data_IF_294834317770
#
_entry.id   IF_294834317770
#
_cell.length_a   1.000
_cell.length_b   1.000
_cell.length_c   1.000
_cell.angle_alpha   90.00
_cell.angle_beta   90.00
_cell.angle_gamma   90.00
#
_symmetry.space_group_name_H-M   'P 1'
#
loop_
_entity.id
_entity.type
_entity.pdbx_description
1 polymer ?
#
# COMPACT_ATOMS: atom_id res chain seq x y z
N UNK A 1 -30.26 -11.51 -5.27
CA UNK A 1 -29.14 -11.39 -4.63
C UNK A 1 -28.36 -11.24 -5.74
N UNK A 2 -26.68 -10.24 -5.46
CA UNK A 2 -26.77 -9.76 -6.86
C UNK A 2 -26.54 -7.99 -7.07
N UNK A 3 -27.27 -7.51 -6.56
CA UNK A 3 -27.89 -6.00 -6.56
C UNK A 3 -26.95 -5.12 -5.86
N UNK A 4 -26.22 -3.95 -6.99
CA UNK A 4 -25.31 -3.77 -5.63
C UNK A 4 -26.67 -1.83 -5.47
N UNK A 5 -26.17 -1.64 -4.16
CA UNK A 5 -26.25 -0.50 -3.09
C UNK A 5 -25.18 0.17 -2.55
N UNK A 6 -26.10 1.37 -2.46
CA UNK A 6 -24.59 2.74 -2.55
C UNK A 6 -24.99 2.69 -0.94
N UNK A 7 -24.23 3.63 -0.08
CA UNK A 7 -23.92 3.43 1.47
C UNK A 7 -23.31 4.68 1.23
N UNK A 8 -24.52 5.68 1.80
CA UNK A 8 -23.35 6.97 1.83
C UNK A 8 -22.57 6.66 3.42
N UNK A 9 -21.21 7.58 2.78
CA UNK A 9 -19.92 7.24 3.88
C UNK A 9 -19.01 8.51 4.46
N UNK A 10 -18.95 8.35 5.46
CA UNK A 10 -18.12 10.00 6.00
C UNK A 10 -16.86 9.25 6.59
N UNK A 11 -16.08 8.50 6.07
CA UNK A 11 -15.17 7.74 6.20
C UNK A 11 -14.57 6.87 7.21
N UNK A 12 -15.78 5.99 7.89
CA UNK A 12 -16.13 4.76 8.82
C UNK A 12 -16.28 3.64 7.83
N UNK A 13 -16.45 3.40 6.35
CA UNK A 13 -16.83 2.35 5.39
C UNK A 13 -15.42 2.19 5.30
N UNK A 14 -14.65 1.13 5.22
CA UNK A 14 -13.73 0.50 4.20
C UNK A 14 -14.06 -0.78 3.12
N UNK A 15 -12.98 -1.12 2.37
CA UNK A 15 -13.10 -2.20 1.15
C UNK A 15 -12.73 -3.40 2.01
N UNK A 16 -13.93 -4.26 1.63
CA UNK A 16 -14.31 -5.62 2.28
C UNK A 16 -15.01 -5.20 3.88
N UNK A 17 -15.79 -4.54 4.42
CA UNK A 17 -16.54 -4.46 5.95
C UNK A 17 -17.66 -5.19 5.26
N UNK A 18 -18.10 -5.92 6.19
CA UNK A 18 -19.52 -6.99 6.22
C UNK A 18 -20.56 -6.36 7.10
N UNK A 19 -21.42 -5.96 6.40
CA UNK A 19 -22.93 -5.36 7.20
C UNK A 19 -24.07 -6.73 7.50
N UNK A 20 -24.32 -6.96 8.11
CA UNK A 20 -25.66 -7.73 8.23
C UNK A 20 -26.55 -7.21 9.80
N UNK A 21 -27.31 -7.83 9.47
CA UNK A 21 -28.78 -7.55 10.39
C UNK A 21 -29.06 -9.17 11.47
N UNK A 22 -28.40 -9.36 11.76
CA UNK A 22 -28.13 -10.90 12.70
C UNK A 22 -26.28 -11.16 13.38
N UNK A 23 -26.07 -11.97 13.50
CA UNK A 23 -24.68 -12.85 13.75
C UNK A 23 -23.37 -11.95 13.00
N UNK A 24 -22.35 -11.37 13.79
CA UNK A 24 -21.42 -11.07 13.15
C UNK A 24 -20.96 -11.56 12.19
N UNK A 25 -20.43 -10.98 11.20
CA UNK A 25 -19.60 -12.50 10.17
C UNK A 25 -18.74 -11.18 8.94
N UNK A 26 -17.33 -11.66 8.62
CA UNK A 26 -16.94 -11.16 7.68
C UNK A 26 -16.47 -12.28 6.41
N UNK A 27 -16.98 -11.56 5.64
CA UNK A 27 -16.85 -11.91 4.29
C UNK A 27 -15.12 -11.99 4.10
N UNK A 28 -14.14 -12.84 3.36
CA UNK A 28 -13.07 -12.97 3.08
C UNK A 28 -12.70 -13.24 1.40
N UNK A 29 -12.23 -13.18 1.07
CA UNK A 29 -11.19 -12.99 -0.27
C UNK A 29 -11.36 -11.75 -1.09
N UNK A 30 -11.66 -11.03 -0.54
CA UNK A 30 -11.42 -9.33 -1.40
C UNK A 30 -9.84 -8.57 -0.96
N UNK A 31 -9.08 -9.68 -1.89
CA UNK A 31 -7.88 -8.94 -2.27
C UNK A 31 -7.24 -7.52 -2.34
N UNK A 32 -6.53 -6.95 -1.56
CA UNK A 32 -5.15 -6.02 -2.40
C UNK A 32 -4.26 -6.31 -3.23
N UNK A 33 -4.54 -5.87 -4.97
CA UNK A 33 -3.17 -6.12 -5.88
C UNK A 33 -2.49 -5.47 -5.34
N UNK A 34 -1.34 -6.25 -5.63
CA UNK A 34 0.05 -5.76 -5.89
C UNK A 34 -0.12 -4.47 -7.37
N UNK A 35 0.32 -3.30 -6.68
CA UNK A 35 0.69 -1.95 -7.84
C UNK A 35 1.77 -1.95 -8.70
N UNK A 36 1.18 -1.54 -10.01
CA UNK A 36 2.66 -1.67 -11.16
C UNK A 36 3.06 -0.18 -11.52
N UNK A 37 2.39 0.76 -10.84
CA UNK A 37 2.96 2.23 -10.68
C UNK A 37 2.99 2.80 -9.51
N UNK A 38 4.70 3.33 -9.53
CA UNK A 38 4.69 4.17 -7.99
C UNK A 38 5.20 5.77 -7.87
N UNK A 39 4.75 6.22 -7.21
CA UNK A 39 5.16 7.47 -7.52
C UNK A 39 5.74 7.73 -5.78
N UNK A 40 6.94 8.39 -5.48
CA UNK A 40 7.14 9.23 -4.49
C UNK A 40 7.02 10.68 -3.64
N UNK A 41 5.63 10.81 -3.18
CA UNK A 41 5.26 12.22 -2.49
C UNK A 41 5.79 12.91 -1.73
N UNK A 42 5.87 14.41 -2.09
CA UNK A 42 6.57 15.45 -1.48
C UNK A 42 6.02 16.91 -1.49
N UNK A 43 5.71 16.78 -0.22
CA UNK A 43 5.20 18.14 0.09
C UNK A 43 6.22 19.13 0.24
N UNK A 44 5.45 20.27 -0.20
CA UNK A 44 5.56 21.47 -0.76
C UNK A 44 5.72 22.19 0.32
N UNK A 45 4.80 22.35 1.60
CA UNK A 45 5.19 23.30 2.99
C UNK A 45 5.28 22.01 3.90
N UNK A 46 6.76 22.03 4.52
CA UNK A 46 6.75 21.10 5.46
C UNK A 46 5.99 21.52 6.76
N UNK A 47 5.63 22.48 7.03
CA UNK A 47 4.32 22.85 8.33
C UNK A 47 2.72 21.99 8.11
N UNK A 48 2.58 21.01 6.56
CA UNK A 48 1.53 20.09 6.29
C UNK A 48 1.68 18.62 6.74
N UNK A 49 3.00 18.31 7.40
CA UNK A 49 3.42 16.65 7.40
C UNK A 49 2.54 16.33 7.93
N UNK A 50 1.53 16.95 9.21
CA UNK A 50 0.52 15.77 9.84
C UNK A 50 -0.74 15.37 8.92
N UNK A 51 -1.12 16.54 7.93
CA UNK A 51 -2.17 16.44 7.40
C UNK A 51 -1.94 15.48 6.39
N UNK A 52 -0.53 15.92 5.62
CA UNK A 52 -0.43 15.10 4.74
C UNK A 52 -0.45 13.10 5.24
N UNK A 53 0.34 13.13 5.92
CA UNK A 53 0.04 12.11 6.55
C UNK A 53 -1.48 11.12 7.24
N UNK A 54 -2.55 11.88 7.48
CA UNK A 54 -3.77 11.79 7.82
C UNK A 54 -4.35 11.54 6.64
N UNK A 55 -3.96 12.01 5.39
CA UNK A 55 -5.05 12.21 4.40
C UNK A 55 -4.18 10.99 3.67
N UNK A 56 -3.31 10.70 3.34
CA UNK A 56 -2.58 9.02 2.56
C UNK A 56 -2.96 8.35 3.29
N UNK A 57 -2.80 7.86 4.41
CA UNK A 57 -3.60 6.99 5.50
C UNK A 57 -5.12 6.37 4.75
N UNK A 58 -5.82 8.19 4.93
CA UNK A 58 -7.77 7.55 4.81
C UNK A 58 -7.76 7.10 3.68
N UNK A 59 -7.00 7.96 2.26
CA UNK A 59 -6.74 7.40 0.76
C UNK A 59 -6.93 5.73 0.95
N UNK A 60 -5.36 5.48 1.82
CA UNK A 60 -5.34 3.86 1.63
C UNK A 60 -6.58 3.08 1.86
N UNK A 61 -7.11 3.40 2.82
CA UNK A 61 -8.09 2.64 3.89
C UNK A 61 -9.59 2.22 2.74
N UNK A 62 -9.54 3.51 2.38
CA UNK A 62 -10.60 3.94 1.45
C UNK A 62 -10.26 3.08 -0.16
N UNK A 63 -8.98 2.43 0.08
CA UNK A 63 -8.39 1.92 -0.96
C UNK A 63 -7.99 2.64 -2.65
N UNK A 64 -8.10 3.80 -2.57
CA UNK A 64 -8.43 5.00 -3.52
C UNK A 64 -6.36 4.45 -4.07
N UNK A 65 -5.67 4.25 -3.09
CA UNK A 65 -3.83 4.53 -3.73
C UNK A 65 -3.65 3.29 -2.54
N UNK A 66 -2.15 2.35 -2.62
CA UNK A 66 -1.86 1.85 -1.69
C UNK A 66 -0.64 2.87 -1.06
N UNK A 67 -0.23 2.85 0.43
CA UNK A 67 0.73 3.69 0.55
C UNK A 67 1.52 2.57 1.29
N UNK A 68 3.19 2.69 0.66
CA UNK A 68 4.28 2.17 1.34
C UNK A 68 5.39 3.64 2.14
N UNK A 69 5.64 2.55 3.55
CA UNK A 69 6.57 3.27 4.09
C UNK A 69 7.42 2.85 4.42
N UNK A 70 8.96 2.64 3.34
CA UNK A 70 10.11 2.33 3.23
C UNK A 70 11.18 2.08 5.28
N UNK A 71 11.62 1.13 5.03
CA UNK A 71 12.23 0.93 6.50
C UNK A 71 13.10 1.17 6.49
N UNK A 72 13.78 2.15 5.26
CA UNK A 72 15.11 3.59 5.43
C UNK A 72 14.30 4.20 5.24
N UNK A 73 14.64 5.32 5.83
CA UNK A 73 13.85 7.14 5.46
C UNK A 73 12.44 7.20 5.89
N UNK A 74 12.37 8.63 5.50
CA UNK A 74 10.98 9.19 5.96
C UNK A 74 9.45 8.88 4.94
N UNK A 75 10.06 9.00 3.97
CA UNK A 75 9.50 8.45 2.59
C UNK A 75 8.08 8.29 2.39
N UNK A 76 7.32 8.83 1.57
CA UNK A 76 5.54 8.31 1.28
C UNK A 76 6.14 7.77 0.01
N UNK A 77 5.56 6.81 -0.47
CA UNK A 77 5.51 6.11 -1.58
C UNK A 77 4.25 5.63 -1.58
N UNK A 78 3.63 6.03 -3.05
CA UNK A 78 2.67 5.05 -3.48
C UNK A 78 2.06 4.54 -4.38
N UNK A 79 1.29 3.43 -4.21
CA UNK A 79 1.41 2.23 -5.24
C UNK A 79 0.32 2.54 -5.99
N UNK A 80 -0.12 2.79 -6.80
CA UNK A 80 -1.18 2.33 -8.18
C UNK A 80 -1.14 1.18 -8.78
N UNK A 81 -2.54 0.95 -9.31
CA UNK A 81 -3.26 -0.12 -10.70
C UNK A 81 -2.75 0.42 -11.69
N UNK A 82 -3.63 1.81 -11.59
CA UNK A 82 -3.60 2.94 -12.68
C UNK A 82 -2.90 3.90 -12.35
N UNK A 83 -2.65 4.90 -13.12
CA UNK A 83 -2.23 6.23 -13.02
C UNK A 83 -3.07 7.37 -12.75
N UNK A 84 -4.23 7.20 -13.06
CA UNK A 84 -5.37 7.93 -12.81
C UNK A 84 -5.67 8.18 -11.35
N UNK A 85 -5.21 7.47 -10.36
CA UNK A 85 -5.60 7.20 -8.99
C UNK A 85 -4.35 8.30 -8.62
N UNK A 86 -3.44 8.32 -8.82
CA UNK A 86 -2.22 9.50 -8.45
C UNK A 86 -2.84 10.64 -8.46
N UNK A 87 -3.53 11.26 -9.24
CA UNK A 87 -4.10 12.46 -9.90
C UNK A 87 -5.21 12.64 -8.99
N UNK A 88 -6.33 11.57 -9.13
CA UNK A 88 -7.71 11.54 -7.81
C UNK A 88 -6.74 12.13 -6.25
N UNK A 89 -6.02 11.03 -6.28
CA UNK A 89 -5.24 11.38 -4.44
C UNK A 89 -4.91 13.11 -4.18
N UNK A 90 -4.27 13.31 -5.41
CA UNK A 90 -3.20 14.88 -5.54
C UNK A 90 -4.79 15.80 -5.20
N UNK A 91 -5.52 15.95 -5.81
CA UNK A 91 -6.91 16.83 -6.07
C UNK A 91 -7.22 16.44 -4.36
N UNK A 92 -8.08 15.22 -4.33
CA UNK A 92 -8.14 15.08 -2.77
C UNK A 92 -7.43 15.76 -1.80
N UNK A 93 -6.22 15.66 -2.07
CA UNK A 93 -5.41 15.92 -0.42
C UNK A 93 -5.55 17.27 0.01
N UNK A 94 -5.77 18.20 -1.54
CA UNK A 94 -5.74 19.80 -1.79
C UNK A 94 -7.30 19.92 -1.51
N UNK A 95 -8.20 19.63 -2.10
CA UNK A 95 -9.52 19.87 -1.23
C UNK A 95 -9.72 19.23 -0.11
N UNK A 96 -9.81 18.47 0.55
CA UNK A 96 -10.31 17.43 1.96
C UNK A 96 -9.17 18.34 2.73
N UNK A 97 -8.04 18.09 2.77
CA UNK A 97 -6.72 17.90 3.89
C UNK A 97 -5.27 19.49 4.00
N UNK A 98 -6.09 20.24 2.80
CA UNK A 98 -5.34 21.79 2.42
C UNK A 98 -3.74 21.23 2.16
N UNK A 99 -3.83 20.56 1.93
CA UNK A 99 -2.19 19.84 1.31
C UNK A 99 -1.86 19.95 0.22
N UNK A 100 -0.61 20.67 -0.34
CA UNK A 100 -0.54 20.88 -1.39
C UNK A 100 1.17 19.81 -1.57
N UNK A 101 0.74 19.44 -2.55
CA UNK A 101 2.29 18.18 -2.75
C UNK A 101 2.34 17.55 -4.30
N UNK A 102 3.48 17.35 -4.25
CA UNK A 102 3.90 17.23 -5.99
C UNK A 102 4.82 15.65 -5.93
N UNK A 103 4.86 14.70 -7.08
CA UNK A 103 4.80 13.39 -6.91
C UNK A 103 6.57 13.62 -7.82
N UNK A 104 7.42 12.51 -6.98
CA UNK A 104 8.13 12.38 -7.70
C UNK A 104 8.97 10.79 -8.11
N UNK A 105 9.86 11.01 -9.45
CA UNK A 105 9.81 9.50 -10.07
C UNK A 105 10.39 8.47 -8.95
N UNK A 106 10.17 7.24 -8.65
CA UNK A 106 10.81 6.64 -7.80
C UNK A 106 11.52 5.37 -8.64
N UNK A 107 12.39 4.11 -8.51
CA UNK A 107 13.05 3.31 -9.44
C UNK A 107 12.42 1.89 -8.85
N UNK A 108 10.99 2.27 -8.82
CA UNK A 108 10.67 0.67 -8.45
C UNK A 108 9.19 0.62 -9.62
N UNK A 109 9.36 -0.63 -9.77
CA UNK A 109 8.62 -1.28 -10.60
C UNK A 109 6.96 -1.90 -10.68
N UNK A 110 7.43 -2.80 -9.12
CA UNK A 110 6.85 -4.20 -8.53
C UNK A 110 7.15 -3.65 -6.84
N UNK A 111 5.61 -4.89 -6.41
CA UNK A 111 5.73 -4.53 -5.00
C UNK A 111 5.16 -6.18 -5.16
N UNK A 112 5.71 -6.64 -4.24
CA UNK A 112 5.68 -8.69 -3.41
C UNK A 112 5.03 -8.15 -1.84
N UNK A 113 4.45 -8.44 -1.15
CA UNK A 113 4.37 -8.66 0.23
C UNK A 113 5.07 -9.51 0.29
N UNK A 114 5.74 -10.13 1.54
CA UNK A 114 6.81 -11.03 1.81
C UNK A 114 6.12 -11.71 3.03
N UNK A 115 6.36 -13.13 3.38
CA UNK A 115 5.85 -13.85 4.39
C UNK A 115 7.14 -15.08 4.51
N UNK A 116 7.34 -15.69 5.57
CA UNK A 116 8.20 -16.70 5.59
C UNK A 116 8.21 -17.18 7.06
N UNK A 117 8.26 -18.47 7.24
CA UNK A 117 7.56 -19.00 8.38
C UNK A 117 8.77 -19.61 9.42
N UNK A 118 9.77 -19.21 8.71
CA UNK A 118 11.38 -19.50 9.30
C UNK A 118 11.36 -18.32 9.97
N UNK A 119 11.30 -17.68 10.65
CA UNK A 119 11.72 -16.55 11.94
C UNK A 119 13.70 -16.11 11.70
N UNK A 120 14.23 -17.35 11.28
CA UNK A 120 15.75 -17.05 11.54
C UNK A 120 16.01 -16.52 9.88
N UNK A 121 15.59 -17.19 8.69
CA UNK A 121 16.30 -17.00 7.38
C UNK A 121 15.01 -15.59 6.91
N UNK A 122 13.64 -14.91 8.16
CA UNK A 122 13.21 -13.53 7.29
C UNK A 122 13.48 -12.78 7.86
N UNK A 123 14.82 -13.07 9.27
CA UNK A 123 15.40 -11.73 9.65
C UNK A 123 16.64 -11.51 8.93
N UNK A 124 17.19 -12.50 8.20
CA UNK A 124 18.43 -12.71 7.30
C UNK A 124 18.58 -11.57 6.04
N UNK A 125 16.50 -12.03 5.56
CA UNK A 125 16.72 -11.28 4.18
C UNK A 125 15.94 -9.96 4.41
N UNK A 126 15.47 -9.60 5.73
CA UNK A 126 14.83 -8.37 6.15
C UNK A 126 15.88 -7.58 6.25
N UNK A 127 17.32 -7.82 7.20
CA UNK A 127 18.78 -7.06 7.12
C UNK A 127 19.28 -7.18 5.76
N UNK A 128 19.33 -7.93 4.85
CA UNK A 128 19.75 -7.81 3.37
C UNK A 128 19.19 -7.13 2.37
N UNK A 129 17.50 -6.75 2.68
CA UNK A 129 17.59 -6.12 1.71
C UNK A 129 16.26 -5.14 2.19
N UNK A 130 16.75 -4.28 3.67
CA UNK A 130 16.12 -3.55 4.61
C UNK A 130 15.82 -2.18 3.57
N UNK A 131 17.18 -1.83 2.26
CA UNK A 131 16.62 -0.54 1.43
C UNK A 131 15.94 -0.98 0.47
N UNK A 132 15.48 -2.50 0.41
CA UNK A 132 13.77 -2.57 -0.52
C UNK A 132 12.67 -2.46 0.17
N UNK A 133 12.70 -2.92 1.49
CA UNK A 133 11.60 -3.35 2.23
C UNK A 133 10.78 -2.28 2.41
N UNK A 134 9.23 -2.47 2.58
CA UNK A 134 8.50 -1.39 3.03
C UNK A 134 7.24 -1.63 3.81
N UNK A 135 6.73 -1.06 4.81
CA UNK A 135 5.51 -1.68 5.29
C UNK A 135 4.54 -0.87 5.01
N UNK A 136 3.36 -1.34 4.19
CA UNK A 136 2.11 -0.55 3.63
C UNK A 136 0.90 -0.05 4.96
N UNK A 137 0.05 0.51 4.10
CA UNK A 137 -0.64 1.10 5.13
C UNK A 137 -1.12 0.25 6.32
N UNK A 138 -1.33 -0.98 6.28
CA UNK A 138 -1.92 -2.04 7.29
C UNK A 138 -0.49 -2.44 7.79
N UNK A 139 0.32 -1.98 7.56
CA UNK A 139 1.52 -2.85 8.66
C UNK A 139 2.66 -3.79 7.96
N UNK A 140 1.93 -4.42 6.55
CA UNK A 140 2.08 -5.83 5.70
C UNK A 140 3.81 -5.35 5.19
N UNK A 141 4.67 -5.99 5.89
CA UNK A 141 6.02 -5.97 4.94
C UNK A 141 5.73 -6.82 3.36
N UNK A 142 6.40 -5.47 2.42
CA UNK A 142 6.14 -5.71 1.17
C UNK A 142 7.96 -5.44 0.07
N UNK A 143 7.89 -6.00 -0.08
CA UNK A 143 9.50 -6.00 -1.08
C UNK A 143 9.12 -5.05 -2.65
N UNK A 144 9.86 -3.95 -2.18
CA UNK A 144 9.83 -3.15 -3.67
C UNK A 144 11.22 -3.56 -4.30
N UNK A 145 10.79 -3.21 -5.69
CA UNK A 145 12.17 -3.62 -6.99
C UNK A 145 11.77 -2.95 -8.45
N UNK A 146 12.89 -2.88 -8.92
CA UNK A 146 12.88 -2.14 -10.09
C UNK A 146 12.73 -2.64 -11.66
N UNK A 147 12.34 -4.13 -11.41
CA UNK A 147 12.25 -5.28 -12.35
C UNK A 147 11.87 -6.58 -11.89
N UNK A 148 11.48 -7.32 -12.96
CA UNK A 148 10.84 -8.80 -12.88
C UNK A 148 12.02 -9.39 -12.80
N UNK A 149 13.37 -9.29 -13.16
CA UNK A 149 14.80 -10.07 -13.46
C UNK A 149 15.26 -9.66 -12.05
N UNK A 150 15.02 -8.42 -11.05
CA UNK A 150 15.71 -8.30 -10.01
C UNK A 150 14.76 -9.49 -8.47
N UNK A 151 13.36 -9.52 -9.17
CA UNK A 151 12.58 -10.39 -8.00
C UNK A 151 12.84 -11.80 -8.52
N UNK A 152 12.98 -12.04 -9.51
CA UNK A 152 13.34 -13.31 -9.76
C UNK A 152 14.09 -13.85 -9.16
N UNK A 153 15.51 -12.99 -9.16
CA UNK A 153 16.99 -13.26 -8.72
C UNK A 153 16.36 -13.76 -6.93
N UNK A 154 15.89 -12.49 -6.42
CA UNK A 154 15.79 -12.48 -4.69
C UNK A 154 14.70 -13.59 -4.60
N UNK A 155 13.52 -14.42 -5.21
CA UNK A 155 13.34 -15.27 -4.97
C UNK A 155 14.23 -16.68 -5.12
N UNK A 156 15.02 -16.66 -6.37
CA UNK A 156 16.15 -18.08 -6.48
C UNK A 156 16.88 -18.21 -5.16
N UNK A 157 17.33 -17.00 -4.36
CA UNK A 157 18.01 -16.97 -3.53
C UNK A 157 17.52 -17.02 -1.98
N UNK A 158 16.09 -16.99 -1.97
CA UNK A 158 15.55 -16.40 -0.78
C UNK A 158 13.96 -17.54 -0.97
N UNK A 159 14.26 -19.18 -1.43
CA UNK A 159 13.18 -20.15 -1.99
C UNK A 159 11.99 -20.40 -0.54
N UNK A 160 12.63 -20.21 0.19
CA UNK A 160 11.63 -19.93 1.76
C UNK A 160 10.71 -18.45 2.32
N UNK A 161 11.49 -17.69 1.23
CA UNK A 161 10.65 -16.67 1.58
C UNK A 161 9.17 -16.11 0.55
N UNK A 162 8.48 -16.28 0.78
CA UNK A 162 6.93 -15.90 -0.36
C UNK A 162 6.68 -14.72 -0.34
N UNK A 163 6.44 -15.05 -1.63
CA UNK A 163 6.15 -13.57 -2.69
C UNK A 163 5.09 -13.03 -2.86
N UNK A 164 3.83 -12.64 -2.36
CA UNK A 164 2.67 -12.34 -3.24
C UNK A 164 2.03 -11.34 -3.44
N UNK A 165 1.53 -11.64 -4.51
CA UNK A 165 0.95 -10.37 -5.53
C UNK A 165 -0.37 -9.74 -4.92
N UNK A 166 -0.89 -10.36 -3.85
CA UNK A 166 -2.34 -10.18 -3.45
C UNK A 166 -2.03 -10.73 -2.10
N UNK A 167 -2.97 -9.85 -1.35
CA UNK A 167 -3.22 -10.16 0.20
C UNK A 167 -4.32 -9.70 0.47
N UNK A 168 -5.21 -10.31 1.17
CA UNK A 168 -6.43 -9.97 1.97
C UNK A 168 -6.74 -8.52 2.86
N UNK A 169 -7.72 -7.81 2.38
CA UNK A 169 -7.91 -7.00 3.23
C UNK A 169 -8.43 -7.57 5.38
N UNK A 170 -7.49 -6.60 5.58
CA UNK A 170 -7.46 -7.44 7.09
C UNK A 170 -8.40 -6.19 8.35
#
# INVERSE_FOLDING_TARGET
PGDIIGIHNHGTIKIGDTFTSKEPLKFTGIPNFAPEHFRRVILNNPLKTKQLHKGLIQMAEEGAVQLFRPLMGNEYILGAVGVLQFEVTMARLKAEYGVDAVYRDVQYSLARWVECDDQKIFREFQKKFQGSLALDAAGHLAYLCDGNWRLTRTMELYPDVVFNKTREHT
#
